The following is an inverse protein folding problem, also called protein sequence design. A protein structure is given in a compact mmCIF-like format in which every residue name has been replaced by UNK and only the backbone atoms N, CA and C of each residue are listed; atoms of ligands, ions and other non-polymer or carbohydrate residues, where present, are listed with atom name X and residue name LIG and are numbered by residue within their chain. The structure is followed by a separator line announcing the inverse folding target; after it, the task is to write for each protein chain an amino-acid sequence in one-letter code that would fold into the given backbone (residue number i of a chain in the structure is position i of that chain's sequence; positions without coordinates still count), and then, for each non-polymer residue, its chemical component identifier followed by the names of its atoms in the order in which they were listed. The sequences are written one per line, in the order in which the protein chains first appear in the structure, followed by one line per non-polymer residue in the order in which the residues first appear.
data_IF_653895954316
#
_entry.id   IF_653895954316
#
_cell.length_a   1.000
_cell.length_b   1.000
_cell.length_c   1.000
_cell.angle_alpha   90.00
_cell.angle_beta   90.00
_cell.angle_gamma   90.00
#
_symmetry.space_group_name_H-M   'P 1'
#
loop_
_entity.id
_entity.type
_entity.pdbx_description
1 polymer ?
#
# COMPACT_ATOMS: atom_id res chain seq x y z
N UNK A 1 -14.03 -22.68 5.95
CA UNK A 1 -13.06 -22.92 5.75
C UNK A 1 -12.29 -22.59 4.19
N UNK A 2 -11.95 -21.15 3.49
CA UNK A 2 -10.85 -22.05 2.33
C UNK A 2 -9.59 -22.60 2.11
N UNK A 3 -9.94 -23.47 1.72
CA UNK A 3 -8.36 -24.22 1.61
C UNK A 3 -7.79 -23.15 0.31
N UNK A 4 -6.32 -22.91 0.52
CA UNK A 4 -5.49 -22.54 -0.22
C UNK A 4 -4.52 -23.44 -0.56
N UNK A 5 -4.39 -23.59 -1.42
CA UNK A 5 -3.29 -24.47 -2.11
C UNK A 5 -1.75 -24.61 -1.42
N UNK A 6 -1.72 -23.83 -0.89
CA UNK A 6 -0.49 -23.68 -0.68
C UNK A 6 0.00 -24.48 0.72
N UNK A 7 -0.68 -25.04 1.12
CA UNK A 7 -1.30 -25.98 2.79
C UNK A 7 -1.53 -24.93 3.92
N UNK A 8 -1.96 -23.31 3.30
CA UNK A 8 -2.65 -22.93 4.67
C UNK A 8 -4.15 -23.17 4.60
N UNK A 9 -4.44 -23.17 5.95
CA UNK A 9 -5.88 -23.05 6.33
C UNK A 9 -5.99 -22.11 7.11
N UNK A 10 -6.87 -20.73 6.00
CA UNK A 10 -7.38 -20.34 6.79
C UNK A 10 -9.02 -20.05 7.47
N UNK A 11 -9.08 -19.80 8.70
CA UNK A 11 -10.35 -19.28 9.35
C UNK A 11 -10.83 -18.19 9.74
N UNK A 12 -12.19 -17.50 8.82
CA UNK A 12 -12.67 -16.47 9.54
C UNK A 12 -13.89 -16.63 9.98
N UNK A 13 -13.66 -15.88 11.16
CA UNK A 13 -14.40 -15.92 12.51
C UNK A 13 -15.45 -14.53 12.30
N UNK A 14 -16.64 -14.68 12.38
CA UNK A 14 -18.05 -13.60 12.33
C UNK A 14 -17.93 -13.53 14.11
N UNK A 15 -17.49 -11.82 14.17
CA UNK A 15 -17.32 -11.18 15.72
C UNK A 15 -18.68 -11.38 15.88
N UNK A 16 -19.90 -11.32 15.50
CA UNK A 16 -21.18 -10.83 15.71
C UNK A 16 -21.84 -12.44 16.17
N UNK A 17 -21.05 -13.14 15.54
CA UNK A 17 -22.21 -14.82 15.93
C UNK A 17 -21.62 -15.25 17.15
N UNK A 18 -22.31 -15.72 18.12
CA UNK A 18 -22.50 -16.01 19.02
C UNK A 18 -22.72 -17.77 19.07
N UNK A 19 -23.08 -18.68 18.04
CA UNK A 19 -23.40 -19.45 17.98
C UNK A 19 -21.88 -20.76 17.42
N UNK A 20 -21.91 -21.92 18.14
CA UNK A 20 -20.56 -22.83 18.51
C UNK A 20 -20.10 -22.44 19.85
N UNK A 21 -18.93 -22.98 19.79
CA UNK A 21 -18.50 -23.28 21.05
C UNK A 21 -18.28 -22.24 22.00
N UNK A 22 -18.54 -22.49 23.36
CA UNK A 22 -18.39 -21.57 24.64
C UNK A 22 -17.04 -20.53 24.83
N UNK A 23 -15.87 -21.56 24.41
CA UNK A 23 -14.74 -20.55 24.62
C UNK A 23 -14.09 -20.32 23.50
N UNK A 24 -14.41 -20.51 22.32
CA UNK A 24 -14.45 -19.40 21.41
C UNK A 24 -15.37 -18.19 21.06
N UNK A 25 -16.34 -17.99 21.70
CA UNK A 25 -17.37 -17.01 21.72
C UNK A 25 -17.22 -15.95 22.71
N UNK A 26 -16.22 -16.64 24.08
CA UNK A 26 -15.99 -15.90 24.81
C UNK A 26 -14.17 -15.29 24.27
N UNK A 27 -13.29 -15.87 23.93
CA UNK A 27 -12.11 -15.48 23.65
C UNK A 27 -12.54 -14.09 22.27
N UNK A 28 -13.39 -14.29 21.45
CA UNK A 28 -13.97 -13.61 20.20
C UNK A 28 -14.91 -12.26 20.59
N UNK A 29 -15.36 -12.47 22.22
CA UNK A 29 -16.01 -10.90 22.39
C UNK A 29 -14.90 -10.48 23.63
N UNK A 30 -13.76 -11.54 24.16
CA UNK A 30 -12.52 -10.77 24.48
C UNK A 30 -11.55 -9.73 23.46
N UNK A 31 -11.50 -10.58 22.46
CA UNK A 31 -10.71 -9.63 21.45
C UNK A 31 -11.74 -8.14 20.77
N UNK A 32 -12.61 -7.95 20.85
CA UNK A 32 -13.13 -6.52 20.36
C UNK A 32 -12.76 -5.49 21.72
N UNK A 33 -12.44 -5.94 22.55
CA UNK A 33 -11.43 -4.72 23.78
C UNK A 33 -10.26 -5.16 24.10
N UNK A 34 -10.21 -6.16 24.36
CA UNK A 34 -8.80 -6.58 24.88
C UNK A 34 -8.38 -6.13 26.55
N UNK A 35 -9.32 -6.26 27.16
CA UNK A 35 -9.24 -5.78 28.68
C UNK A 35 -7.72 -6.35 29.18
N UNK A 36 -6.89 -6.17 29.83
CA UNK A 36 -5.53 -6.27 30.19
C UNK A 36 -5.85 -6.74 31.87
N UNK A 37 -7.41 -6.56 32.06
CA UNK A 37 -7.56 -7.27 33.54
C UNK A 37 -8.58 -8.32 33.59
N UNK A 38 -8.86 -8.93 32.34
CA UNK A 38 -9.67 -9.80 32.22
C UNK A 38 -9.76 -11.06 32.77
N UNK A 39 -10.39 -11.80 33.66
CA UNK A 39 -10.50 -13.29 34.47
C UNK A 39 -11.01 -14.31 33.56
N UNK A 40 -10.34 -14.93 32.84
CA UNK A 40 -10.70 -16.21 32.58
C UNK A 40 -9.79 -17.64 32.63
N UNK A 41 -10.35 -18.99 32.45
CA UNK A 41 -9.75 -19.60 32.77
C UNK A 41 -9.48 -20.57 30.66
N UNK A 42 -9.90 -19.73 29.96
CA UNK A 42 -10.06 -20.74 28.83
C UNK A 42 -8.85 -19.90 28.02
N UNK A 43 -8.28 -18.84 28.41
CA UNK A 43 -6.88 -18.23 27.97
C UNK A 43 -6.11 -17.64 28.80
N UNK A 44 -5.78 -17.96 29.46
CA UNK A 44 -5.52 -16.96 30.20
C UNK A 44 -3.51 -16.50 30.07
N UNK A 45 -3.18 -17.11 29.33
CA UNK A 45 -1.63 -16.43 28.12
C UNK A 45 -1.79 -15.57 27.92
N UNK A 46 -2.98 -15.53 26.80
CA UNK A 46 -3.74 -14.49 26.04
C UNK A 46 -3.86 -12.73 26.64
N UNK A 47 -4.64 -12.90 28.26
CA UNK A 47 -4.70 -11.64 29.17
C UNK A 47 -3.29 -11.43 29.05
N UNK A 48 -2.66 -12.31 30.04
CA UNK A 48 -1.31 -11.83 30.58
C UNK A 48 -0.71 -11.34 29.70
N UNK A 49 -0.82 -11.75 28.49
CA UNK A 49 0.33 -11.14 27.24
C UNK A 49 -0.25 -9.74 26.94
N UNK A 50 -1.82 -9.41 26.74
CA UNK A 50 -2.27 -8.20 26.53
C UNK A 50 -2.01 -7.80 27.91
N UNK A 51 -2.30 -7.68 29.05
CA UNK A 51 -1.50 -6.91 29.93
C UNK A 51 0.00 -6.63 30.12
N UNK A 52 0.71 -7.75 30.02
CA UNK A 52 2.07 -7.12 29.20
C UNK A 52 2.35 -6.07 28.65
N UNK A 53 1.99 -6.07 27.39
CA UNK A 53 2.07 -5.18 26.01
C UNK A 53 1.13 -3.72 26.63
N UNK A 54 0.29 -4.00 27.33
CA UNK A 54 -1.43 -2.61 27.56
C UNK A 54 -0.52 -2.03 28.73
N UNK A 55 0.08 -2.42 30.36
CA UNK A 55 -0.19 -1.97 31.25
C UNK A 55 1.55 -1.92 31.47
N UNK A 56 2.23 -2.91 31.53
CA UNK A 56 4.08 -3.28 31.83
C UNK A 56 4.55 -2.32 31.55
N UNK A 57 5.28 -1.39 32.13
CA UNK A 57 5.90 -0.28 31.35
C UNK A 57 6.96 -0.76 30.28
N UNK A 58 7.52 -1.91 30.56
CA UNK A 58 8.57 -2.88 29.21
C UNK A 58 7.98 -3.39 28.29
N UNK A 59 6.68 -3.57 28.21
CA UNK A 59 6.09 -4.24 27.03
C UNK A 59 4.80 -2.77 26.13
N UNK A 60 5.05 -1.95 26.83
CA UNK A 60 4.46 -0.64 26.45
C UNK A 60 5.74 0.02 25.66
N UNK A 61 7.02 0.14 26.17
CA UNK A 61 8.33 0.59 25.40
C UNK A 61 8.65 -0.18 24.33
N UNK A 62 8.25 -1.73 24.43
CA UNK A 62 8.68 -2.63 23.50
C UNK A 62 7.14 -2.16 22.04
N UNK A 63 6.05 -1.85 22.54
CA UNK A 63 5.27 -1.66 21.67
C UNK A 63 5.45 -0.32 20.90
N UNK A 64 5.61 0.34 21.24
CA UNK A 64 6.17 1.99 21.47
C UNK A 64 7.32 2.17 20.20
N UNK A 65 8.29 1.40 20.26
CA UNK A 65 9.91 0.89 19.87
C UNK A 65 8.89 0.38 17.91
N UNK A 66 7.81 -0.53 18.44
CA UNK A 66 7.64 -1.30 17.17
C UNK A 66 6.74 -0.27 16.50
N UNK A 67 5.91 0.40 17.26
CA UNK A 67 4.60 1.49 16.05
C UNK A 67 5.67 2.48 15.54
N UNK A 68 7.17 3.05 15.95
CA UNK A 68 7.71 4.11 15.77
C UNK A 68 8.26 3.58 14.15
N UNK A 69 8.87 2.29 14.61
CA UNK A 69 9.34 1.63 13.73
C UNK A 69 8.76 1.10 12.14
N UNK A 70 7.27 0.70 12.51
CA UNK A 70 6.32 0.88 11.56
C UNK A 70 6.07 2.49 10.92
N UNK A 71 6.10 3.02 11.24
CA UNK A 71 5.92 4.28 11.28
C UNK A 71 6.39 5.00 10.39
N UNK A 72 8.24 4.85 10.25
CA UNK A 72 9.63 5.46 10.02
C UNK A 72 9.33 4.54 8.35
N UNK A 73 9.11 3.11 8.44
CA UNK A 73 9.07 2.09 7.48
C UNK A 73 8.01 2.94 6.24
N UNK A 74 6.88 3.11 6.95
CA UNK A 74 5.53 3.17 5.70
C UNK A 74 5.83 5.02 5.18
N UNK A 75 6.71 6.01 6.13
CA UNK A 75 7.34 7.03 5.81
C UNK A 75 8.13 6.62 4.82
N UNK A 76 8.81 6.33 5.09
CA UNK A 76 10.46 5.93 3.75
C UNK A 76 9.66 4.78 2.30
N UNK A 77 8.63 4.35 2.33
CA UNK A 77 7.71 3.49 1.59
C UNK A 77 7.12 4.80 0.76
N UNK A 78 6.29 5.47 1.42
CA UNK A 78 5.57 6.45 0.80
C UNK A 78 6.25 7.81 0.24
N UNK A 79 7.34 7.93 0.77
CA UNK A 79 8.30 8.79 0.57
C UNK A 79 9.12 8.39 -1.09
N UNK A 80 9.81 7.16 -1.31
CA UNK A 80 9.88 6.42 -2.83
C UNK A 80 8.76 6.30 -3.55
N UNK A 81 7.58 5.66 -3.38
CA UNK A 81 6.87 5.78 -4.27
C UNK A 81 6.41 7.07 -4.58
N UNK A 82 5.86 8.35 -4.44
CA UNK A 82 5.77 9.79 -4.48
C UNK A 82 6.91 10.17 -5.19
N UNK A 83 8.12 9.69 -4.88
CA UNK A 83 9.27 10.26 -5.76
C UNK A 83 9.19 9.63 -7.31
N UNK A 84 8.99 8.62 -7.32
CA UNK A 84 8.58 7.36 -8.41
C UNK A 84 7.50 8.20 -9.55
N UNK A 85 6.50 7.99 -8.50
CA UNK A 85 5.18 8.94 -9.22
C UNK A 85 5.71 10.41 -9.36
N UNK A 86 5.81 11.12 -8.94
CA UNK A 86 6.45 12.52 -9.10
C UNK A 86 7.47 12.74 -10.34
N UNK A 87 8.28 11.81 -10.47
CA UNK A 87 9.22 11.71 -12.07
C UNK A 87 8.14 11.20 -12.97
N UNK A 88 7.74 10.38 -13.06
CA UNK A 88 6.61 9.73 -14.16
C UNK A 88 5.86 11.01 -14.68
N UNK A 89 5.10 11.60 -13.55
CA UNK A 89 4.38 12.27 -13.88
C UNK A 89 5.02 13.66 -14.60
N UNK A 90 6.41 14.28 -13.50
CA UNK A 90 7.15 15.39 -14.60
C UNK A 90 7.34 15.15 -15.51
N UNK A 91 7.74 13.31 -16.02
CA UNK A 91 8.70 13.27 -17.85
C UNK A 91 7.25 13.24 -18.43
N UNK A 92 5.88 12.96 -18.04
CA UNK A 92 4.68 12.99 -19.01
C UNK A 92 4.69 14.53 -19.39
N UNK A 93 4.88 15.41 -18.43
CA UNK A 93 4.05 16.61 -18.50
C UNK A 93 5.09 17.44 -19.33
N UNK A 94 6.52 16.95 -18.93
CA UNK A 94 7.46 17.69 -20.55
C UNK A 94 7.61 17.14 -21.64
N UNK A 95 6.91 16.19 -21.95
CA UNK A 95 6.87 15.05 -23.19
C UNK A 95 4.95 16.18 -23.82
N UNK A 96 4.47 16.17 -23.01
CA UNK A 96 3.31 16.95 -23.24
C UNK A 96 3.53 18.35 -23.89
N UNK A 97 4.25 19.12 -23.03
CA UNK A 97 4.19 20.45 -23.22
C UNK A 97 5.56 20.57 -24.39
N UNK A 98 6.15 19.61 -24.65
CA UNK A 98 7.31 19.96 -25.86
C UNK A 98 5.87 19.72 -27.39
N UNK A 99 5.40 18.46 -27.34
CA UNK A 99 4.51 17.98 -28.30
C UNK A 99 3.79 19.45 -28.28
N UNK A 100 3.13 19.59 -27.65
CA UNK A 100 2.31 21.15 -27.61
C UNK A 100 3.08 22.29 -28.40
N UNK A 101 4.53 22.70 -28.75
CA UNK A 101 4.92 23.89 -29.22
C UNK A 101 4.79 23.47 -30.91
N UNK A 102 5.12 21.89 -30.98
CA UNK A 102 4.77 21.47 -32.44
C UNK A 102 3.62 21.50 -33.47
N UNK A 103 2.54 21.38 -32.20
CA UNK A 103 0.89 21.76 -32.80
C UNK A 103 -0.20 21.23 -32.10
N UNK A 104 -0.98 20.96 -32.36
CA UNK A 104 -2.64 20.57 -31.89
C UNK A 104 -2.07 19.16 -31.38
N UNK A 105 -1.88 18.22 -30.37
CA UNK A 105 -2.07 17.11 -29.89
C UNK A 105 -3.12 16.23 -30.27
N UNK A 106 -2.85 15.17 -31.04
CA UNK A 106 -4.56 14.16 -31.65
C UNK A 106 -4.83 13.39 -29.54
N UNK A 107 -5.76 13.58 -29.32
CA UNK A 107 -6.40 12.77 -28.45
C UNK A 107 -5.51 11.56 -27.68
N UNK A 108 -5.37 10.65 -28.99
CA UNK A 108 -4.72 9.36 -28.69
C UNK A 108 -3.44 9.62 -27.93
N UNK A 109 -2.63 9.97 -28.63
CA UNK A 109 -1.29 10.69 -28.23
C UNK A 109 -1.17 11.07 -26.89
N UNK A 110 -2.31 11.82 -26.83
CA UNK A 110 -2.18 12.89 -25.12
C UNK A 110 -2.22 11.29 -23.90
N UNK A 111 -3.28 10.09 -24.32
CA UNK A 111 -3.66 9.19 -23.71
C UNK A 111 -3.14 8.51 -23.24
N UNK A 112 -2.02 7.97 -24.88
CA UNK A 112 -0.64 6.73 -24.58
C UNK A 112 0.53 7.50 -23.26
N UNK A 113 0.64 8.91 -23.86
CA UNK A 113 1.58 9.21 -22.98
C UNK A 113 1.56 9.80 -22.06
N UNK A 114 0.55 9.35 -21.29
CA UNK A 114 -0.10 9.50 -19.83
C UNK A 114 -0.57 8.26 -19.12
N UNK A 115 -0.54 7.10 -19.67
CA UNK A 115 -0.95 6.05 -19.90
C UNK A 115 0.58 4.86 -19.12
N UNK A 116 1.73 5.62 -19.93
CA UNK A 116 3.09 5.14 -19.86
C UNK A 116 3.69 5.75 -18.36
N UNK A 117 4.23 4.26 -17.85
CA UNK A 117 4.70 4.30 -16.53
C UNK A 117 6.50 3.88 -16.58
N UNK A 118 6.54 3.37 -17.85
CA UNK A 118 7.98 3.39 -18.07
C UNK A 118 9.17 4.42 -18.00
N UNK A 119 10.16 5.09 -17.19
CA UNK A 119 10.71 6.05 -17.08
C UNK A 119 11.38 6.25 -18.23
N UNK A 120 12.13 4.81 -18.87
CA UNK A 120 13.43 5.06 -20.09
C UNK A 120 12.58 5.50 -21.39
N UNK A 121 11.09 4.60 -21.21
CA UNK A 121 10.30 5.47 -22.30
C UNK A 121 9.75 6.14 -22.57
N UNK A 122 9.29 7.00 -21.54
CA UNK A 122 8.88 8.48 -21.18
C UNK A 122 10.25 9.70 -21.67
N UNK A 123 11.62 8.67 -21.06
CA UNK A 123 13.21 9.88 -21.49
C UNK A 123 13.43 9.65 -22.43
N UNK A 124 12.74 8.72 -23.57
CA UNK A 124 13.25 8.51 -24.99
C UNK A 124 11.76 9.38 -25.83
N UNK A 125 10.81 8.85 -25.32
CA UNK A 125 10.02 10.13 -25.91
C UNK A 125 10.28 11.45 -25.46
N UNK A 126 10.53 11.74 -24.48
CA UNK A 126 10.92 13.37 -24.22
C UNK A 126 12.42 13.74 -25.17
N UNK A 127 13.13 13.04 -25.42
CA UNK A 127 14.46 13.35 -26.24
C UNK A 127 13.83 13.07 -27.85
N UNK A 128 12.70 12.24 -28.37
CA UNK A 128 12.55 12.35 -29.90
C UNK A 128 11.48 13.24 -29.98
N UNK A 129 10.77 14.14 -28.83
CA UNK A 129 9.29 15.30 -29.08
C UNK A 129 10.66 16.56 -28.98
N UNK A 130 12.08 16.89 -28.14
CA UNK A 130 12.68 17.12 -28.13
C UNK A 130 13.27 17.74 -29.86
N UNK A 131 13.90 16.91 -30.03
CA UNK A 131 14.28 16.90 -31.72
C UNK A 131 13.39 16.55 -32.73
N UNK A 132 11.92 16.55 -32.96
CA UNK A 132 10.49 16.29 -33.79
C UNK A 132 10.43 17.92 -34.13
N UNK A 133 10.50 17.71 -35.90
CA UNK A 133 10.27 18.75 -36.61
C UNK A 133 8.95 19.26 -36.50
N UNK A 134 7.97 17.90 -36.38
CA UNK A 134 6.71 18.13 -36.32
C UNK A 134 5.87 16.73 -35.58
N UNK A 135 4.65 16.71 -35.49
CA UNK A 135 4.12 15.69 -34.77
C UNK A 135 4.20 14.01 -34.89
N UNK A 136 4.09 13.92 -36.74
CA UNK A 136 4.47 13.04 -37.69
C UNK A 136 5.59 12.27 -37.26
N UNK A 137 6.62 12.91 -37.01
CA UNK A 137 7.81 12.57 -37.20
C UNK A 137 7.98 11.86 -35.57
N UNK A 138 7.56 12.22 -34.16
CA UNK A 138 7.31 12.27 -33.28
C UNK A 138 6.43 11.03 -32.95
N UNK A 139 5.38 10.78 -34.08
CA UNK A 139 4.90 9.64 -33.85
C UNK A 139 5.50 8.40 -34.60
N UNK A 140 6.25 8.25 -35.55
CA UNK A 140 7.36 7.68 -36.46
C UNK A 140 8.23 6.98 -35.69
N UNK A 141 8.41 7.76 -34.78
CA UNK A 141 9.39 7.25 -33.61
C UNK A 141 9.36 7.03 -32.45
N UNK A 142 7.88 7.24 -31.71
CA UNK A 142 7.38 6.38 -30.45
C UNK A 142 7.22 4.95 -30.47
#
# INVERSE_FOLDING_TARGET
AVELDNGVCEKYFNLKYTTGSKKINELLRYLKKSDPFYHTEVFPRIVERVNFYKVQKKGVDIMCEIADKIRQEGKKEGREEGREEGRIEGKTEAVLELLAELGKIPSRIVQQVRQETDLDVLSRWLRCAASASDLTEFEARM
#
